data_IF_663759392844
#
_entry.id   IF_663759392844
#
_cell.length_a   1.000
_cell.length_b   1.000
_cell.length_c   1.000
_cell.angle_alpha   90.00
_cell.angle_beta   90.00
_cell.angle_gamma   90.00
#
_symmetry.space_group_name_H-M   'P 1'
#
loop_
_entity.id
_entity.type
_entity.pdbx_description
1 polymer ?
#
# COMPACT_ATOMS: atom_id res chain seq x y z
N UNK A 1 -27.76 -22.24 -0.91
CA UNK A 1 -27.90 -21.01 -0.58
C UNK A 1 -26.30 -20.43 -1.54
N UNK A 2 -26.12 -19.81 -2.85
CA UNK A 2 -24.82 -19.91 -3.10
C UNK A 2 -24.51 -18.67 -2.35
N UNK A 3 -23.57 -18.46 -1.56
CA UNK A 3 -22.70 -17.17 -1.05
C UNK A 3 -22.26 -16.63 -2.01
N UNK A 4 -22.73 -15.99 -3.00
CA UNK A 4 -21.83 -14.91 -4.42
C UNK A 4 -21.25 -13.99 -3.49
N UNK A 5 -19.74 -13.91 -2.78
CA UNK A 5 -19.51 -13.34 -2.26
C UNK A 5 -19.16 -11.92 -2.89
N UNK A 6 -20.20 -10.76 -3.22
CA UNK A 6 -19.83 -9.58 -3.92
C UNK A 6 -18.80 -9.00 -3.51
N UNK A 7 -17.68 -9.07 -4.09
CA UNK A 7 -16.69 -8.14 -3.87
C UNK A 7 -16.31 -7.03 -4.15
N UNK A 8 -16.74 -6.45 -2.88
CA UNK A 8 -17.13 -4.90 -3.22
C UNK A 8 -15.17 -4.31 -3.68
N UNK A 9 -15.13 -4.03 -4.64
CA UNK A 9 -14.22 -3.51 -5.96
C UNK A 9 -13.84 -1.99 -5.00
N UNK A 10 -14.59 -1.45 -5.06
CA UNK A 10 -14.12 -0.22 -4.65
C UNK A 10 -13.82 0.12 -2.99
N UNK A 11 -14.31 -0.93 -2.07
CA UNK A 11 -13.78 -0.69 -0.91
C UNK A 11 -12.66 -1.37 -0.82
N UNK A 12 -12.28 -2.57 -2.06
CA UNK A 12 -10.66 -3.02 -1.41
C UNK A 12 -9.56 -1.83 -2.43
N UNK A 13 -10.61 -1.16 -3.51
CA UNK A 13 -9.60 -0.58 -4.01
C UNK A 13 -9.09 0.77 -2.62
N UNK A 14 -10.08 1.59 -1.68
CA UNK A 14 -9.98 2.56 -0.44
C UNK A 14 -9.09 1.99 0.17
N UNK A 15 -9.17 0.74 0.81
CA UNK A 15 -8.52 -0.44 1.69
C UNK A 15 -7.12 -0.54 1.59
N UNK A 16 -6.93 -1.04 0.55
CA UNK A 16 -5.55 -1.16 -0.78
C UNK A 16 -4.31 0.43 -0.80
N UNK A 17 -5.70 1.29 -1.22
CA UNK A 17 -4.46 2.27 -1.44
C UNK A 17 -4.62 3.23 0.15
N UNK A 18 -5.12 2.94 0.78
CA UNK A 18 -5.01 3.71 2.21
C UNK A 18 -3.95 2.61 2.96
N UNK A 19 -3.90 1.44 2.95
CA UNK A 19 -2.98 0.91 3.74
C UNK A 19 -1.11 1.59 2.89
N UNK A 20 -1.34 1.61 1.76
CA UNK A 20 -0.10 1.99 0.55
C UNK A 20 0.34 3.37 1.60
N UNK A 21 -0.97 4.47 1.93
CA UNK A 21 -0.32 5.77 2.36
C UNK A 21 -0.17 5.54 3.48
N UNK A 22 -0.45 4.59 3.87
CA UNK A 22 0.17 4.56 5.76
C UNK A 22 1.74 4.10 5.50
N UNK A 23 1.68 3.19 4.84
CA UNK A 23 3.24 2.38 4.23
C UNK A 23 4.02 3.61 4.60
N UNK A 24 3.86 4.66 3.48
CA UNK A 24 4.52 5.80 2.93
C UNK A 24 4.51 6.83 4.14
N UNK A 25 3.52 6.82 4.78
CA UNK A 25 3.86 7.61 5.79
C UNK A 25 4.98 7.35 7.09
N UNK A 26 5.11 5.95 7.56
CA UNK A 26 6.01 5.06 8.15
C UNK A 26 7.29 5.14 7.45
N UNK A 27 6.97 4.88 6.35
CA UNK A 27 8.50 4.76 5.82
C UNK A 27 9.24 6.24 5.81
N UNK A 28 8.59 7.38 5.51
CA UNK A 28 9.05 8.77 5.64
C UNK A 28 8.89 8.67 6.93
N UNK A 29 8.18 8.79 8.04
CA UNK A 29 8.18 8.92 9.44
C UNK A 29 9.66 8.54 9.83
N UNK A 30 9.90 7.03 9.72
CA UNK A 30 11.25 6.50 10.16
C UNK A 30 12.91 7.11 9.53
N UNK A 31 12.30 7.46 8.14
CA UNK A 31 13.68 7.59 7.60
C UNK A 31 14.19 9.22 8.36
N UNK A 32 13.09 9.73 8.27
CA UNK A 32 13.52 11.38 8.65
C UNK A 32 13.79 11.06 10.52
N UNK A 33 12.93 10.49 11.09
CA UNK A 33 12.95 10.46 12.97
C UNK A 33 14.19 9.16 13.08
N UNK A 34 14.40 8.21 12.70
CA UNK A 34 15.39 7.27 12.47
C UNK A 34 17.09 7.89 12.16
N UNK A 35 16.75 8.81 11.53
CA UNK A 35 18.27 9.41 11.03
C UNK A 35 19.24 9.37 11.97
N UNK A 36 20.56 8.61 12.03
CA UNK A 36 21.39 8.49 12.46
C UNK A 36 21.26 7.73 14.10
N UNK A 37 20.02 7.16 14.28
CA UNK A 37 19.06 6.39 15.81
C UNK A 37 19.26 4.52 15.19
N UNK A 38 18.73 4.86 13.82
CA UNK A 38 19.01 3.44 13.41
C UNK A 38 20.13 2.54 12.34
N UNK A 39 20.30 1.49 12.43
CA UNK A 39 21.56 1.14 11.81
C UNK A 39 20.92 0.77 10.25
N UNK A 40 22.25 0.64 9.69
CA UNK A 40 21.74 0.84 8.31
C UNK A 40 21.07 0.24 7.10
N UNK A 41 20.47 -1.15 7.95
CA UNK A 41 20.13 -2.70 7.05
C UNK A 41 18.15 -1.64 7.90
N UNK A 42 18.08 -1.37 8.75
CA UNK A 42 16.89 -0.55 9.54
C UNK A 42 16.20 0.33 8.68
N UNK A 43 17.47 1.39 8.17
CA UNK A 43 17.12 2.72 7.22
C UNK A 43 16.73 1.87 5.85
N UNK A 44 17.58 0.85 5.41
CA UNK A 44 16.98 0.14 4.08
C UNK A 44 15.61 -0.36 4.09
N UNK A 45 15.06 -1.51 5.08
CA UNK A 45 14.49 -1.75 4.92
C UNK A 45 12.75 -0.34 5.23
N UNK A 46 13.38 0.14 6.05
CA UNK A 46 12.12 1.20 5.99
C UNK A 46 12.22 1.87 4.64
N UNK A 47 13.26 2.18 3.91
CA UNK A 47 12.68 3.01 2.65
C UNK A 47 12.14 1.76 1.41
N UNK A 48 12.39 0.52 1.33
CA UNK A 48 12.11 -0.66 0.79
C UNK A 48 10.22 -0.45 1.07
N UNK A 49 9.99 -0.24 2.26
CA UNK A 49 8.91 0.06 2.78
C UNK A 49 7.73 1.41 2.24
N UNK A 50 8.64 2.35 2.30
CA UNK A 50 8.12 3.61 0.94
C UNK A 50 8.12 3.12 -0.09
N UNK A 51 8.97 2.47 -0.83
CA UNK A 51 9.02 2.15 -2.21
C UNK A 51 7.66 1.53 -2.32
N UNK A 52 7.10 0.23 -1.19
CA UNK A 52 6.33 -0.66 -1.53
C UNK A 52 4.80 0.02 -1.56
N UNK A 53 4.85 1.22 -0.58
CA UNK A 53 3.67 2.29 -0.60
C UNK A 53 3.70 2.61 -1.42
N UNK A 54 4.84 3.46 -2.07
CA UNK A 54 4.79 4.54 -3.42
C UNK A 54 3.93 3.56 -4.30
N UNK A 55 4.72 2.08 -4.98
CA UNK A 55 3.83 1.56 -5.76
C UNK A 55 2.52 1.03 -5.53
N UNK A 56 2.58 0.72 -4.45
CA UNK A 56 0.68 0.26 -4.59
C UNK A 56 -0.40 1.57 -4.14
N UNK A 57 0.38 2.45 -4.22
CA UNK A 57 -0.86 3.88 -3.84
C UNK A 57 -1.12 4.20 -5.23
N UNK A 58 -0.52 3.78 -5.97
CA UNK A 58 -0.65 3.48 -8.08
C UNK A 58 -1.36 2.26 -8.42
N UNK A 59 -0.71 1.18 -8.03
CA UNK A 59 -1.23 -0.17 -8.60
C UNK A 59 -2.50 -0.25 -7.85
N UNK A 60 -2.92 -0.34 -6.93
CA UNK A 60 -3.74 -0.61 -5.99
C UNK A 60 -5.49 -0.01 -6.53
N UNK A 61 -5.21 1.85 -6.43
CA UNK A 61 -6.75 1.78 -7.22
C UNK A 61 -6.34 1.30 -9.07
N UNK A 62 -5.39 1.37 -9.65
CA UNK A 62 -5.58 0.71 -11.01
C UNK A 62 -6.29 -0.40 -10.84
N UNK A 63 -5.65 -1.71 -10.19
CA UNK A 63 -5.98 -2.93 -10.14
C UNK A 63 -7.30 -3.27 -9.79
N UNK A 64 -7.84 -2.59 -8.54
CA UNK A 64 -9.21 -2.84 -7.98
C UNK A 64 -10.18 -2.04 -8.60
N UNK A 65 -9.65 -0.51 -8.94
CA UNK A 65 -10.52 0.28 -9.34
C UNK A 65 -11.20 0.22 -11.06
N UNK A 66 -9.97 -0.45 -11.13
CA UNK A 66 -9.89 -0.51 -13.05
C UNK A 66 -10.32 -1.81 -13.61
N UNK A 67 -8.80 -2.24 -13.27
CA UNK A 67 -8.89 -3.69 -14.27
C UNK A 67 -9.76 -4.99 -13.93
N UNK A 68 -9.58 -4.89 -12.76
CA UNK A 68 -10.03 -6.13 -11.71
C UNK A 68 -12.24 -5.96 -12.30
N UNK A 69 -12.47 -5.08 -12.18
CA UNK A 69 -13.81 -4.24 -12.37
C UNK A 69 -13.94 -4.92 -14.20
N UNK A 70 -13.63 -4.74 -14.70
CA UNK A 70 -12.99 -4.83 -16.18
C UNK A 70 -13.35 -6.40 -16.84
N UNK A 71 -12.50 -7.00 -15.93
CA UNK A 71 -12.25 -8.83 -16.77
C UNK A 71 -13.34 -9.44 -16.09
N UNK A 72 -14.30 -9.14 -15.30
CA UNK A 72 -15.25 -10.06 -14.58
C UNK A 72 -16.75 -8.83 -15.65
#
# INVERSE_FOLDING_TARGET
MSNTANIDYPDLAKYGTAASAAMICVGAAGTVLGSGVVSGWEASMLFDLEILGVLGIVVCPFLFGILLPLIE
#
